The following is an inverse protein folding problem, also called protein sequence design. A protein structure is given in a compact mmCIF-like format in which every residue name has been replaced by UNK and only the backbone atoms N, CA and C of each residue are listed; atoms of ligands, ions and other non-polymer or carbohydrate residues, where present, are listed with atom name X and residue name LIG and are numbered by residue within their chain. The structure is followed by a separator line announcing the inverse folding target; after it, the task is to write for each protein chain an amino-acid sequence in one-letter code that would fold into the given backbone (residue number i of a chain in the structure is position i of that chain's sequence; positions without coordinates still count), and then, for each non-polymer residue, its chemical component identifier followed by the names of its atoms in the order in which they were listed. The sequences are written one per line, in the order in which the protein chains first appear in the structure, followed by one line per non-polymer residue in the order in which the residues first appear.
data_IF_601115376181
#
_entry.id   IF_601115376181
#
_cell.length_a   1.000
_cell.length_b   1.000
_cell.length_c   1.000
_cell.angle_alpha   90.00
_cell.angle_beta   90.00
_cell.angle_gamma   90.00
#
_symmetry.space_group_name_H-M   'P 1'
#
loop_
_entity.id
_entity.type
_entity.pdbx_description
1 polymer ?
#
# COMPACT_ATOMS: atom_id res chain seq x y z
N UNK A 1 40.67 -49.49 -38.46
CA UNK A 1 40.14 -48.28 -38.58
C UNK A 1 39.07 -48.30 -38.31
N UNK A 2 38.77 -47.63 -37.32
CA UNK A 2 37.68 -47.39 -36.95
C UNK A 2 37.22 -45.15 -36.90
N UNK A 3 36.61 -44.81 -37.93
CA UNK A 3 35.60 -43.97 -37.71
C UNK A 3 35.26 -43.30 -37.04
N UNK A 4 36.03 -42.34 -36.51
CA UNK A 4 35.05 -41.19 -35.25
C UNK A 4 33.99 -40.38 -35.76
N UNK A 5 32.79 -40.98 -35.22
CA UNK A 5 32.07 -39.82 -35.99
C UNK A 5 31.58 -38.76 -34.96
N UNK A 6 31.97 -37.73 -35.69
CA UNK A 6 32.00 -36.24 -35.02
C UNK A 6 30.56 -35.57 -35.12
N UNK A 7 29.72 -35.80 -33.57
CA UNK A 7 28.33 -35.59 -33.59
C UNK A 7 28.78 -33.64 -33.31
N UNK A 8 28.15 -32.85 -34.23
CA UNK A 8 28.53 -31.42 -34.50
C UNK A 8 27.16 -30.76 -33.30
N UNK A 9 26.28 -31.55 -33.23
CA UNK A 9 25.61 -30.69 -31.78
C UNK A 9 25.81 -30.66 -30.47
N UNK A 10 26.75 -30.96 -29.94
CA UNK A 10 27.04 -30.50 -28.40
C UNK A 10 27.80 -29.13 -28.33
N UNK A 11 27.21 -28.23 -27.73
CA UNK A 11 27.65 -27.20 -26.95
C UNK A 11 27.04 -26.13 -27.57
N UNK A 12 26.03 -25.70 -27.74
CA UNK A 12 25.46 -23.84 -27.07
C UNK A 12 25.76 -23.80 -25.73
N UNK A 13 26.57 -22.52 -25.77
CA UNK A 13 26.22 -22.77 -23.62
C UNK A 13 24.91 -21.67 -23.93
N UNK A 14 24.35 -22.56 -22.66
CA UNK A 14 22.74 -21.96 -21.79
C UNK A 14 23.29 -20.48 -21.15
N UNK A 15 23.16 -19.81 -21.90
CA UNK A 15 23.54 -18.76 -20.90
C UNK A 15 22.69 -18.44 -20.50
N UNK A 16 23.16 -18.54 -18.70
CA UNK A 16 22.00 -18.22 -17.60
C UNK A 16 21.71 -17.02 -17.99
N UNK A 17 19.95 -16.50 -18.35
CA UNK A 17 19.27 -15.49 -18.55
C UNK A 17 19.17 -15.29 -16.75
N UNK A 18 20.14 -14.48 -16.14
CA UNK A 18 20.08 -14.03 -14.60
C UNK A 18 18.57 -12.83 -14.97
N UNK A 19 17.34 -13.64 -15.21
CA UNK A 19 16.55 -12.85 -15.29
C UNK A 19 16.21 -12.42 -13.44
N UNK A 20 17.58 -10.80 -13.46
CA UNK A 20 16.73 -10.26 -12.58
C UNK A 20 15.25 -9.84 -12.48
N UNK A 21 14.48 -10.34 -12.17
CA UNK A 21 13.31 -10.14 -11.89
C UNK A 21 13.28 -9.07 -10.67
N UNK A 22 13.56 -7.73 -10.91
CA UNK A 22 13.41 -6.49 -10.45
C UNK A 22 11.51 -6.72 -9.80
N UNK A 23 11.42 -7.80 -8.97
CA UNK A 23 9.90 -7.63 -8.18
C UNK A 23 9.99 -5.99 -7.76
N UNK A 24 9.20 -5.56 -8.88
CA UNK A 24 8.74 -3.81 -8.71
C UNK A 24 7.41 -4.22 -7.16
N UNK A 25 7.86 -4.31 -5.77
CA UNK A 25 6.77 -4.14 -5.05
C UNK A 25 5.62 -3.75 -5.38
N UNK A 26 4.26 -4.58 -5.54
CA UNK A 26 3.54 -4.03 -5.83
C UNK A 26 2.37 -3.16 -5.28
N UNK A 27 2.06 -1.84 -5.79
CA UNK A 27 1.39 -1.18 -4.72
C UNK A 27 0.07 -2.10 -4.57
N UNK A 28 -0.90 -1.80 -3.25
CA UNK A 28 -1.96 -2.71 -2.74
C UNK A 28 -2.77 -1.54 -2.47
N UNK A 29 -4.09 -2.00 -2.69
CA UNK A 29 -5.19 -1.49 -2.31
C UNK A 29 -5.13 -1.59 -0.91
N UNK A 30 -5.79 0.14 -0.16
CA UNK A 30 -6.53 -0.16 0.91
C UNK A 30 -7.74 0.16 1.52
N UNK A 31 -8.76 -0.82 1.88
CA UNK A 31 -10.03 -0.50 2.28
C UNK A 31 -10.07 -0.20 4.02
N UNK A 32 -10.23 0.72 3.62
CA UNK A 32 -10.57 1.52 5.53
C UNK A 32 -12.24 1.38 5.40
N UNK A 33 -12.67 0.76 6.50
CA UNK A 33 -14.01 0.53 6.53
C UNK A 33 -14.09 1.17 8.32
N UNK A 34 -15.88 1.62 8.85
CA UNK A 34 -16.11 1.85 10.59
C UNK A 34 -16.41 0.13 10.77
N UNK A 35 -16.64 0.30 11.87
CA UNK A 35 -17.02 -1.01 12.74
C UNK A 35 -17.81 -0.57 13.66
N UNK A 36 -18.49 -1.77 14.19
CA UNK A 36 -19.44 -1.12 15.66
C UNK A 36 -18.48 -1.66 16.81
N UNK A 37 -17.64 -2.75 16.93
CA UNK A 37 -16.87 -3.54 17.73
C UNK A 37 -16.01 -4.01 16.90
N UNK A 38 -14.54 -3.65 17.42
CA UNK A 38 -13.49 -3.51 16.90
C UNK A 38 -12.89 -5.45 17.55
N UNK A 39 -13.27 -5.50 18.89
CA UNK A 39 -12.98 -7.07 18.98
C UNK A 39 -13.21 -7.76 18.01
N UNK A 40 -14.98 -7.64 18.22
CA UNK A 40 -15.58 -8.70 17.23
C UNK A 40 -15.09 -8.85 16.00
N UNK A 41 -15.10 -7.51 14.87
CA UNK A 41 -14.42 -7.63 13.82
C UNK A 41 -13.15 -8.04 13.54
N UNK A 42 -11.96 -7.85 14.47
CA UNK A 42 -11.16 -8.30 14.42
C UNK A 42 -10.89 -10.25 14.54
N UNK A 43 -11.46 -10.52 15.57
CA UNK A 43 -12.13 -11.98 15.76
C UNK A 43 -12.26 -12.22 13.96
N UNK A 44 -13.28 -11.27 13.49
CA UNK A 44 -14.30 -12.61 12.61
C UNK A 44 -13.43 -11.90 10.78
N UNK A 45 -12.53 -10.99 10.66
CA UNK A 45 -11.44 -11.02 9.58
C UNK A 45 -10.30 -12.01 9.60
N UNK A 46 -9.99 -11.62 11.25
CA UNK A 46 -8.57 -12.92 11.45
C UNK A 46 -9.25 -14.21 10.79
N UNK A 47 -10.40 -14.68 10.92
CA UNK A 47 -10.68 -16.12 10.37
C UNK A 47 -10.96 -15.87 8.85
N UNK A 48 -11.88 -14.82 8.40
CA UNK A 48 -11.83 -14.75 7.22
C UNK A 48 -11.18 -15.13 6.10
N UNK A 49 -9.93 -14.15 6.39
CA UNK A 49 -8.30 -14.45 5.85
C UNK A 49 -7.35 -15.14 6.10
N UNK A 50 -7.89 -15.84 6.99
CA UNK A 50 -6.62 -16.65 7.76
C UNK A 50 -5.44 -16.07 8.59
N UNK A 51 -5.40 -14.51 8.77
CA UNK A 51 -3.97 -13.53 9.05
C UNK A 51 -4.54 -12.97 10.73
N UNK A 52 -3.37 -12.65 11.24
CA UNK A 52 -3.77 -11.66 12.30
C UNK A 52 -3.74 -10.53 12.01
N UNK A 53 -4.06 -9.44 12.69
CA UNK A 53 -3.91 -8.36 12.44
C UNK A 53 -2.48 -7.78 12.60
N UNK A 54 -1.91 -7.15 11.87
CA UNK A 54 -0.55 -6.38 11.89
C UNK A 54 -0.12 -5.58 12.49
N UNK A 55 -1.37 -4.70 13.31
CA UNK A 55 -1.54 -3.77 13.98
C UNK A 55 -2.80 -3.58 15.33
N UNK A 56 -3.06 -3.03 16.20
CA UNK A 56 -4.10 -2.79 17.02
C UNK A 56 -3.86 -1.82 18.25
N UNK A 57 -4.55 -0.94 17.90
CA UNK A 57 -4.37 0.37 18.68
C UNK A 57 -5.66 0.59 19.54
N UNK A 58 -6.12 1.31 20.70
CA UNK A 58 -7.67 1.76 20.90
C UNK A 58 -8.64 2.44 20.00
N UNK A 59 -9.80 1.41 19.10
CA UNK A 59 -10.36 1.65 18.02
C UNK A 59 -9.69 1.89 17.22
N UNK A 60 -8.69 1.00 16.59
CA UNK A 60 -8.15 0.85 15.29
C UNK A 60 -7.52 -0.91 15.32
N UNK A 61 -7.12 -1.30 14.21
CA UNK A 61 -6.69 -2.03 13.57
C UNK A 61 -5.88 -2.39 12.10
N UNK A 62 -5.44 -3.37 12.10
CA UNK A 62 -5.39 -3.12 10.47
C UNK A 62 -4.36 -4.68 9.87
N UNK A 63 -4.51 -4.90 8.90
CA UNK A 63 -4.53 -6.46 8.58
C UNK A 63 -3.56 -6.03 7.21
N UNK A 64 -2.23 -6.90 7.33
CA UNK A 64 -1.40 -6.59 6.29
C UNK A 64 -1.85 -8.06 4.89
N UNK A 65 -2.72 -8.42 4.10
CA UNK A 65 -3.16 -9.42 3.53
C UNK A 65 -2.50 -9.41 2.57
N UNK A 66 -1.41 -10.84 2.07
CA UNK A 66 -0.98 -11.52 0.87
C UNK A 66 -1.68 -11.36 -0.38
N UNK A 67 -2.86 -12.59 0.16
CA UNK A 67 -3.97 -12.99 -1.25
C UNK A 67 -5.03 -13.04 -0.72
N UNK A 68 -6.18 -11.70 -1.43
CA UNK A 68 -5.30 -11.25 -2.56
C UNK A 68 -4.62 -9.78 -1.80
N UNK A 69 -3.71 -9.08 -2.43
CA UNK A 69 -2.96 -8.41 -1.60
C UNK A 69 -3.86 -6.90 -1.16
N UNK A 70 -4.18 -6.76 0.25
CA UNK A 70 -4.63 -5.82 0.59
C UNK A 70 -4.29 -5.63 1.73
N UNK A 71 -4.46 -4.15 2.03
CA UNK A 71 -4.55 -3.74 3.34
C UNK A 71 -5.99 -3.12 4.14
N UNK A 72 -6.46 -3.94 4.81
CA UNK A 72 -7.65 -3.58 5.74
C UNK A 72 -7.64 -2.97 6.46
N UNK A 73 -8.42 -1.97 6.68
CA UNK A 73 -8.27 -1.09 7.91
C UNK A 73 -9.33 -0.91 8.54
N UNK A 74 -9.76 -1.25 10.13
CA UNK A 74 -10.63 -0.92 10.64
C UNK A 74 -10.71 -0.02 12.05
N UNK A 75 -11.57 0.96 11.51
CA UNK A 75 -12.44 1.97 12.19
C UNK A 75 -12.99 1.88 13.86
N UNK A 76 -13.41 1.56 14.74
CA UNK A 76 -14.17 1.53 15.72
C UNK A 76 -15.38 3.18 15.57
N UNK A 77 -16.49 2.90 15.26
CA UNK A 77 -17.10 3.78 14.71
C UNK A 77 -18.82 3.41 15.12
N UNK A 78 -19.07 3.26 16.46
CA UNK A 78 -20.49 2.63 16.81
C UNK A 78 -21.45 3.54 16.37
N UNK A 79 -22.41 2.73 15.37
CA UNK A 79 -23.59 3.17 15.02
C UNK A 79 -23.24 3.56 13.37
N UNK A 80 -21.82 3.48 12.72
CA UNK A 80 -21.80 3.42 11.26
C UNK A 80 -20.92 2.38 10.53
N UNK A 81 -21.01 0.65 11.33
CA UNK A 81 -20.47 -0.16 11.18
C UNK A 81 -21.17 -0.78 9.43
N UNK A 82 -19.88 -1.19 9.04
CA UNK A 82 -20.24 -1.32 7.55
C UNK A 82 -20.08 -0.44 6.58
N UNK A 83 -20.12 0.89 6.94
CA UNK A 83 -19.70 1.56 5.97
C UNK A 83 -18.03 2.27 5.67
N UNK A 84 -17.69 2.32 4.40
CA UNK A 84 -16.81 2.97 4.09
C UNK A 84 -16.32 3.96 4.60
N UNK A 85 -15.21 4.09 5.25
CA UNK A 85 -14.21 5.00 5.77
C UNK A 85 -13.43 5.73 4.78
N UNK A 86 -12.75 5.41 3.80
CA UNK A 86 -12.00 5.87 2.18
C UNK A 86 -11.32 4.55 1.73
N UNK A 87 -11.09 4.45 0.52
CA UNK A 87 -9.89 3.61 -0.08
C UNK A 87 -8.62 4.17 -0.68
N UNK A 88 -7.47 3.75 -0.40
CA UNK A 88 -6.41 3.91 -0.94
C UNK A 88 -5.59 3.36 -1.55
N UNK A 89 -4.34 3.77 -1.89
CA UNK A 89 -3.31 2.77 -2.46
C UNK A 89 -2.18 3.29 -1.65
N UNK A 90 -1.53 1.83 -1.19
CA UNK A 90 -0.35 2.06 -0.79
C UNK A 90 0.70 2.04 -1.62
N UNK A 91 1.54 2.70 -1.79
CA UNK A 91 2.53 2.92 -2.63
C UNK A 91 4.13 2.72 -1.77
N UNK A 92 5.34 2.29 -2.58
CA UNK A 92 6.34 2.34 -1.93
C UNK A 92 7.33 3.30 -1.54
N UNK A 93 7.26 4.46 -2.40
CA UNK A 93 8.52 5.67 -2.57
C UNK A 93 7.38 6.94 -3.15
N UNK A 94 7.75 8.21 -2.53
CA UNK A 94 7.37 9.12 -2.93
C UNK A 94 6.98 9.44 -3.97
N UNK A 95 8.17 9.20 -4.89
CA UNK A 95 8.22 9.60 -6.42
C UNK A 95 6.31 9.03 -7.23
N UNK A 96 6.20 7.37 -6.17
CA UNK A 96 4.81 6.92 -7.18
C UNK A 96 3.77 8.32 -6.35
N UNK A 97 3.77 8.53 -5.50
CA UNK A 97 2.68 9.60 -4.95
C UNK A 97 3.11 11.19 -5.74
N UNK A 98 4.02 11.31 -5.61
CA UNK A 98 4.28 12.77 -6.76
C UNK A 98 3.79 12.18 -8.18
N UNK A 99 4.30 11.73 -8.60
CA UNK A 99 3.51 10.91 -10.37
C UNK A 99 2.24 11.19 -10.37
N UNK A 100 1.28 10.24 -9.29
CA UNK A 100 0.44 10.57 -9.24
C UNK A 100 -0.39 11.27 -9.10
N UNK A 101 -0.08 12.44 -8.11
CA UNK A 101 -0.47 13.58 -7.83
C UNK A 101 -0.57 14.61 -9.16
N UNK A 102 0.89 14.89 -10.05
CA UNK A 102 0.95 14.67 -11.15
C UNK A 102 -0.01 14.49 -12.15
N UNK A 103 -0.65 13.60 -12.26
CA UNK A 103 -1.39 13.00 -13.66
C UNK A 103 -2.46 13.09 -12.84
N UNK A 104 -2.91 13.02 -11.69
CA UNK A 104 -4.58 13.53 -10.84
C UNK A 104 -4.55 14.90 -11.54
N UNK A 105 -3.62 16.28 -11.03
CA UNK A 105 -4.11 17.10 -11.86
C UNK A 105 -4.08 17.73 -13.12
N UNK A 106 -3.62 16.73 -13.83
CA UNK A 106 -3.33 17.25 -15.77
C UNK A 106 -4.42 16.61 -15.99
N UNK A 107 -5.16 15.14 -15.34
CA UNK A 107 -6.26 14.98 -15.70
C UNK A 107 -7.86 15.86 -14.97
N UNK A 108 -7.73 16.81 -14.66
CA UNK A 108 -8.35 18.25 -13.94
C UNK A 108 -9.11 17.25 -12.88
N UNK A 109 -8.65 16.45 -12.06
CA UNK A 109 -9.13 16.55 -10.43
C UNK A 109 -8.30 17.02 -9.76
N UNK A 110 -9.85 17.17 -8.56
CA UNK A 110 -9.02 18.01 -7.36
C UNK A 110 -8.26 17.15 -6.39
N UNK A 111 -7.04 17.36 -6.26
CA UNK A 111 -6.54 16.90 -5.26
C UNK A 111 -6.32 18.04 -4.11
N UNK A 112 -5.58 17.30 -2.71
CA UNK A 112 -5.20 18.02 -1.73
C UNK A 112 -3.98 19.28 -1.87
N UNK A 113 -3.09 18.42 -2.81
CA UNK A 113 -1.65 18.37 -3.07
C UNK A 113 -0.99 17.49 -2.05
N UNK A 114 0.23 17.31 -1.95
CA UNK A 114 1.09 16.68 -1.49
C UNK A 114 0.86 17.38 0.00
N UNK A 115 0.85 16.28 0.97
CA UNK A 115 1.04 16.66 2.43
C UNK A 115 1.83 15.36 2.97
N UNK A 116 2.89 16.03 4.03
CA UNK A 116 3.36 15.09 4.78
C UNK A 116 2.61 14.77 6.30
N UNK A 117 1.92 13.89 7.00
CA UNK A 117 0.84 13.71 7.76
C UNK A 117 1.26 12.91 9.08
N UNK A 118 1.01 12.78 9.92
CA UNK A 118 1.08 11.65 11.47
C UNK A 118 -0.37 11.49 11.58
N UNK A 119 -0.94 10.47 11.10
CA UNK A 119 -2.27 9.81 10.77
C UNK A 119 -2.40 8.34 11.34
N UNK A 120 -3.52 7.99 12.21
CA UNK A 120 -3.95 6.96 11.82
C UNK A 120 -2.67 6.03 12.09
N UNK A 121 -1.96 5.77 13.38
CA UNK A 121 -0.95 5.66 14.03
C UNK A 121 0.67 5.53 12.42
N UNK A 122 0.49 6.28 11.76
CA UNK A 122 1.52 6.34 10.58
C UNK A 122 2.16 7.21 10.18
N UNK A 123 3.55 7.63 10.13
CA UNK A 123 3.79 8.78 9.23
C UNK A 123 4.14 8.60 7.95
N UNK A 124 3.74 9.30 6.85
CA UNK A 124 2.99 9.38 5.49
C UNK A 124 3.11 10.95 5.08
N UNK A 125 3.84 10.23 3.86
CA UNK A 125 3.80 11.49 2.31
C UNK A 125 2.56 11.09 1.82
N UNK A 126 0.96 12.04 1.06
CA UNK A 126 -0.21 11.62 0.95
C UNK A 126 -0.60 12.31 0.01
N UNK A 127 -1.89 12.25 -0.75
CA UNK A 127 -2.68 13.05 -1.27
C UNK A 127 -3.78 12.77 -1.46
N UNK A 128 -4.86 12.74 -1.48
CA UNK A 128 -5.93 13.14 -1.37
C UNK A 128 -6.71 12.80 -2.67
N UNK A 129 -8.09 12.48 -3.08
CA UNK A 129 -8.88 12.91 -4.14
C UNK A 129 -10.32 12.48 -3.52
N UNK A 130 -11.46 13.12 -3.94
CA UNK A 130 -13.21 12.98 -3.80
C UNK A 130 -13.65 12.34 -4.86
N UNK A 131 -14.29 11.16 -5.03
CA UNK A 131 -15.04 10.78 -5.61
C UNK A 131 -16.38 11.48 -6.09
N UNK A 132 -17.13 11.33 -7.18
CA UNK A 132 -18.37 12.13 -7.26
C UNK A 132 -19.46 11.96 -6.35
N UNK A 133 -19.25 10.42 -5.94
CA UNK A 133 -20.04 10.37 -4.73
C UNK A 133 -19.59 10.70 -3.33
N UNK A 134 -18.56 11.01 -3.31
CA UNK A 134 -17.99 11.44 -1.60
C UNK A 134 -16.87 10.73 -1.57
N UNK A 135 -16.52 9.67 -1.85
CA UNK A 135 -15.57 8.40 -1.60
C UNK A 135 -14.47 9.53 -1.73
N UNK A 136 -13.84 8.90 -1.03
CA UNK A 136 -12.34 9.41 -0.62
C UNK A 136 -11.43 8.43 -1.20
N UNK A 137 -10.40 8.66 -1.63
CA UNK A 137 -9.42 8.10 -1.97
C UNK A 137 -8.03 8.81 -1.80
N UNK A 138 -7.03 8.42 -0.92
CA UNK A 138 -5.56 8.17 -0.61
C UNK A 138 -5.09 7.87 -1.57
N UNK A 139 -3.62 8.29 -1.80
CA UNK A 139 -2.44 8.07 -2.59
C UNK A 139 -1.17 7.95 -1.60
N UNK A 140 -0.65 7.01 -1.05
CA UNK A 140 0.70 7.15 0.26
C UNK A 140 1.04 6.59 0.22
N UNK A 141 2.42 7.30 0.88
CA UNK A 141 3.74 6.09 1.25
C UNK A 141 3.97 6.15 2.86
N UNK A 142 3.75 4.98 3.10
CA UNK A 142 4.03 5.15 4.78
C UNK A 142 5.28 5.18 5.04
N UNK A 143 6.34 5.86 5.90
CA UNK A 143 7.82 6.22 6.32
C UNK A 143 8.03 5.46 7.92
N UNK A 144 6.96 5.85 8.45
CA UNK A 144 6.98 5.06 10.07
C UNK A 144 5.78 4.46 10.73
N UNK A 145 5.82 4.03 11.54
CA UNK A 145 5.03 3.94 12.44
C UNK A 145 4.69 5.12 13.51
N UNK A 146 3.38 5.93 14.11
CA UNK A 146 3.38 6.85 14.64
C UNK A 146 2.49 6.45 16.11
N UNK A 147 2.31 7.03 16.94
CA UNK A 147 1.58 6.73 18.03
C UNK A 147 0.51 7.96 17.46
N UNK A 148 0.38 8.57 17.00
CA UNK A 148 -0.82 9.92 16.74
C UNK A 148 -1.77 9.33 15.65
N UNK A 149 -3.36 9.51 16.79
CA UNK A 149 -4.15 8.62 16.11
C UNK A 149 -4.86 10.23 15.08
N UNK A 150 -4.94 11.24 15.15
CA UNK A 150 -5.65 12.13 14.55
C UNK A 150 -4.31 13.21 13.62
N UNK A 151 -5.12 13.37 12.39
CA UNK A 151 -4.23 14.06 11.09
C UNK A 151 -3.83 15.03 12.17
N UNK A 152 -2.31 15.14 11.64
CA UNK A 152 -1.50 16.54 11.92
C UNK A 152 -0.67 16.69 10.67
N UNK A 153 -0.18 17.18 10.26
CA UNK A 153 0.47 17.81 8.60
C UNK A 153 1.75 18.25 9.45
N UNK A 154 2.38 17.97 8.79
CA UNK A 154 4.05 18.12 9.44
C UNK A 154 4.75 19.20 8.49
N UNK A 155 5.07 20.03 9.10
CA UNK A 155 6.40 20.94 8.35
C UNK A 155 7.45 20.15 7.63
N UNK A 156 7.30 19.98 6.00
CA UNK A 156 8.25 19.39 5.03
C UNK A 156 9.53 19.73 5.54
N UNK A 157 10.45 18.83 6.22
CA UNK A 157 11.62 18.19 6.29
C UNK A 157 12.14 17.87 4.96
N UNK A 158 13.43 18.61 4.59
CA UNK A 158 14.00 18.26 3.56
C UNK A 158 14.71 16.78 3.35
N UNK A 159 14.07 15.74 3.57
CA UNK A 159 15.00 14.59 3.61
C UNK A 159 14.00 13.71 3.19
N UNK A 160 13.73 13.80 1.32
CA UNK A 160 13.62 12.67 0.83
C UNK A 160 13.87 10.99 0.81
N UNK A 161 13.06 10.60 1.16
CA UNK A 161 13.56 9.10 1.21
C UNK A 161 13.68 8.24 -0.75
N UNK A 162 15.20 8.68 -0.67
CA UNK A 162 15.05 8.08 -2.35
C UNK A 162 14.71 6.90 -2.64
N UNK A 163 13.85 6.54 -3.58
CA UNK A 163 13.64 4.82 -3.96
C UNK A 163 14.84 4.16 -4.15
N UNK A 164 15.18 3.20 -3.43
CA UNK A 164 16.71 2.23 -4.13
C UNK A 164 16.10 1.70 -5.44
N UNK A 165 16.87 1.73 -6.25
CA UNK A 165 17.22 1.75 -7.51
C UNK A 165 17.52 0.39 -7.39
#
# INVERSE_FOLDING_TARGET
MGEKIFNPYLSTPVIPVNLLITEKLMSRVQLAINVDNLDEAIVFYSKLFATKPAKTRPGYANFSITDPPLKLVLFENPGDGGSINHLGVEVECVEDVLTTEKRLVESSLITTGIDETQCCYAEKTETWVNGPDGVRWEWYVKHADSEQFENKTLERSASGTECCS
#
